data_IF_599948555411
#
_entry.id   IF_599948555411
#
_cell.length_a   1.000
_cell.length_b   1.000
_cell.length_c   1.000
_cell.angle_alpha   90.00
_cell.angle_beta   90.00
_cell.angle_gamma   90.00
#
_symmetry.space_group_name_H-M   'P 1'
#
loop_
_entity.id
_entity.type
_entity.pdbx_description
1 polymer ?
#
# COMPACT_ATOMS: atom_id res chain seq x y z
N UNK A 1 -9.26 12.93 15.68
CA UNK A 1 -7.31 12.96 15.70
C UNK A 1 -7.01 12.12 16.70
N UNK A 2 -5.80 12.04 15.58
CA UNK A 2 -4.42 10.91 16.05
C UNK A 2 -4.21 11.43 17.06
N UNK A 3 -3.46 10.38 17.97
CA UNK A 3 -3.29 10.66 19.53
C UNK A 3 -1.26 10.17 19.54
N UNK A 4 -0.89 10.29 18.71
CA UNK A 4 0.60 9.89 18.02
C UNK A 4 1.34 10.67 16.88
N UNK A 5 0.40 11.09 16.13
CA UNK A 5 0.79 12.25 14.92
C UNK A 5 0.26 11.04 13.31
N UNK A 6 0.62 11.78 12.68
CA UNK A 6 0.01 11.14 11.20
C UNK A 6 1.73 10.35 10.89
N UNK A 7 1.39 9.23 9.83
CA UNK A 7 2.26 8.41 9.72
C UNK A 7 1.66 7.97 8.12
N UNK A 8 2.40 8.01 6.79
CA UNK A 8 2.49 7.66 5.54
C UNK A 8 3.17 6.46 5.09
N UNK A 9 2.30 5.47 5.29
CA UNK A 9 2.67 4.47 4.62
C UNK A 9 2.84 3.44 3.24
N UNK A 10 3.85 3.46 2.24
CA UNK A 10 4.10 2.94 1.74
C UNK A 10 3.30 1.63 1.24
N UNK A 11 2.37 1.84 0.89
CA UNK A 11 1.08 0.17 0.59
C UNK A 11 1.62 -0.68 -0.60
N UNK A 12 1.73 -1.67 -0.64
CA UNK A 12 2.79 -2.23 -1.78
C UNK A 12 1.50 -3.54 -2.34
N UNK A 13 0.62 -3.50 -1.46
CA UNK A 13 -0.39 -4.51 -1.78
C UNK A 13 -0.16 -5.80 -1.24
N UNK A 14 1.17 -5.93 -1.29
CA UNK A 14 1.51 -7.16 -0.57
C UNK A 14 1.22 -7.19 1.37
N UNK A 15 1.40 -8.09 2.20
CA UNK A 15 1.30 -8.34 3.57
C UNK A 15 2.32 -7.71 4.37
N UNK A 16 3.35 -7.80 4.30
CA UNK A 16 4.23 -6.92 5.11
C UNK A 16 3.76 -5.33 5.23
N UNK A 17 3.27 -4.13 4.12
CA UNK A 17 2.96 -3.38 4.27
C UNK A 17 1.55 -3.19 4.89
N UNK A 18 0.94 -4.12 4.64
CA UNK A 18 -0.51 -4.35 5.12
C UNK A 18 -0.77 -4.24 6.87
N UNK A 19 0.15 -5.60 7.45
CA UNK A 19 0.37 -5.35 8.41
C UNK A 19 1.00 -4.31 9.19
N UNK A 20 2.08 -3.80 8.38
CA UNK A 20 2.52 -2.52 9.08
C UNK A 20 1.47 -1.18 9.37
N UNK A 21 0.63 -1.13 8.79
CA UNK A 21 -0.17 -0.17 8.39
C UNK A 21 -1.49 -0.40 9.94
N UNK A 22 -1.63 -1.86 9.31
CA UNK A 22 -2.55 -1.96 10.48
C UNK A 22 -2.22 -2.04 12.27
N UNK A 23 -1.05 -2.75 12.76
CA UNK A 23 -0.24 -2.29 13.69
C UNK A 23 0.17 -0.44 14.10
N UNK A 24 0.36 0.35 13.27
CA UNK A 24 0.28 1.95 13.23
C UNK A 24 -0.88 2.08 13.48
N UNK A 25 -1.85 1.89 12.98
CA UNK A 25 -3.43 2.55 13.16
C UNK A 25 -3.79 1.74 14.35
N UNK A 26 -4.04 0.83 15.04
CA UNK A 26 -3.63 0.14 16.60
C UNK A 26 -3.42 1.08 17.33
N UNK A 27 -2.05 1.16 16.89
CA UNK A 27 -1.36 1.67 17.69
C UNK A 27 -1.80 3.59 18.18
N UNK A 28 -2.41 3.67 17.21
CA UNK A 28 -3.25 5.31 17.66
C UNK A 28 -2.39 6.29 16.94
N UNK A 29 -1.89 6.38 15.96
CA UNK A 29 -1.57 6.89 14.45
C UNK A 29 -2.60 6.88 13.71
N UNK A 30 -2.65 8.70 13.08
CA UNK A 30 -3.26 8.60 11.80
C UNK A 30 -2.87 8.14 10.65
N UNK A 31 -2.87 6.65 10.27
CA UNK A 31 -2.46 6.35 9.00
C UNK A 31 -2.75 6.99 7.77
N UNK A 32 -2.02 6.78 6.69
CA UNK A 32 -2.30 7.43 5.27
C UNK A 32 -1.43 6.50 4.61
N UNK A 33 -2.68 5.43 3.82
CA UNK A 33 -2.05 4.53 2.73
C UNK A 33 -1.37 5.28 1.54
N UNK A 34 0.01 4.85 0.99
CA UNK A 34 0.38 5.74 -0.50
C UNK A 34 0.57 4.15 -1.42
N UNK A 35 0.11 4.19 -2.60
CA UNK A 35 0.52 2.68 -3.30
C UNK A 35 1.80 4.28 -4.22
N UNK A 36 2.62 3.48 -4.87
CA UNK A 36 3.49 4.06 -5.72
C UNK A 36 3.79 3.23 -6.87
N UNK A 37 3.21 3.76 -7.77
CA UNK A 37 3.78 3.32 -9.28
C UNK A 37 5.25 3.51 -9.68
N UNK A 38 6.50 3.06 -9.81
CA UNK A 38 7.49 3.74 -9.56
C UNK A 38 8.41 2.89 -10.98
N UNK A 39 7.54 2.22 -11.75
CA UNK A 39 7.94 1.76 -12.82
C UNK A 39 7.38 1.74 -14.51
N UNK A 40 7.28 1.65 -15.06
CA UNK A 40 6.40 1.32 -16.30
C UNK A 40 6.73 0.36 -17.04
N UNK A 41 6.05 -0.90 -16.79
CA UNK A 41 6.79 -2.11 -17.10
C UNK A 41 5.94 -2.10 -18.98
N UNK A 42 5.41 -1.48 -19.25
CA UNK A 42 4.97 -1.25 -20.65
C UNK A 42 5.69 -0.69 -21.54
N UNK A 43 6.83 0.44 -21.01
CA UNK A 43 7.92 0.91 -21.78
C UNK A 43 9.27 0.10 -21.56
N UNK A 44 9.55 -0.69 -20.43
CA UNK A 44 10.54 -1.14 -20.23
C UNK A 44 11.52 -2.33 -20.41
N UNK A 45 10.55 -2.95 -21.76
CA UNK A 45 11.17 -4.16 -22.29
C UNK A 45 11.42 -5.94 -21.85
N UNK A 46 10.34 -5.73 -20.42
CA UNK A 46 10.17 -6.76 -19.69
C UNK A 46 9.30 -7.69 -20.18
N UNK A 47 9.18 -9.12 -20.35
CA UNK A 47 8.22 -10.05 -20.72
C UNK A 47 7.03 -9.61 -20.03
N UNK A 48 5.62 -9.98 -20.64
CA UNK A 48 4.44 -9.80 -20.25
C UNK A 48 3.95 -10.03 -19.17
N UNK A 49 4.89 -10.82 -18.07
CA UNK A 49 4.90 -11.24 -17.00
C UNK A 49 5.09 -9.52 -16.04
N UNK A 50 3.90 -10.15 -15.73
CA UNK A 50 3.91 -8.85 -14.00
C UNK A 50 4.90 -9.45 -13.13
N UNK A 51 6.10 -9.38 -13.22
CA UNK A 51 6.67 -10.24 -12.20
C UNK A 51 6.94 -8.76 -11.00
N UNK A 52 5.87 -8.26 -10.22
CA UNK A 52 6.21 -7.70 -9.49
C UNK A 52 5.14 -7.14 -8.29
N UNK A 53 5.31 -6.26 -7.55
CA UNK A 53 4.02 -5.35 -6.51
C UNK A 53 3.73 -4.17 -7.55
N UNK A 54 3.56 -4.49 -8.36
CA UNK A 54 3.12 -2.91 -9.00
C UNK A 54 1.91 -3.45 -9.93
N UNK A 55 1.07 -4.31 -10.01
CA UNK A 55 -0.05 -4.76 -11.19
C UNK A 55 -1.42 -3.99 -10.73
N UNK A 56 -2.25 -3.74 -11.21
CA UNK A 56 -3.40 -3.52 -11.10
C UNK A 56 -4.04 -4.04 -9.78
N UNK A 57 -4.18 -5.04 -9.60
CA UNK A 57 -4.51 -6.16 -8.68
C UNK A 57 -3.94 -5.67 -7.44
N UNK A 58 -2.85 -5.51 -7.25
CA UNK A 58 -1.99 -5.24 -6.11
C UNK A 58 -2.14 -3.51 -5.81
N UNK A 59 -2.91 -2.85 -6.52
CA UNK A 59 -2.82 -1.49 -6.65
C UNK A 59 -4.11 -1.95 -5.56
N UNK A 60 -5.34 -2.61 -6.09
CA UNK A 60 -6.67 -2.04 -5.60
C UNK A 60 -6.61 -3.22 -4.10
N UNK A 61 -5.46 -3.90 -3.97
CA UNK A 61 -5.72 -4.46 -3.05
C UNK A 61 -5.73 -3.93 -1.57
N UNK A 62 -4.05 -3.01 -2.46
CA UNK A 62 -3.44 -2.11 -1.01
C UNK A 62 -4.82 -0.78 -0.96
N UNK A 63 -5.77 -0.57 -2.09
CA UNK A 63 -6.68 0.44 -1.54
C UNK A 63 -7.75 0.04 -0.86
N UNK A 64 -8.22 -1.70 -0.92
CA UNK A 64 -9.75 -2.28 -0.44
C UNK A 64 -8.99 -2.37 0.92
N UNK A 65 -7.91 -2.89 1.56
CA UNK A 65 -7.60 -2.50 2.84
C UNK A 65 -7.50 -1.55 3.44
N UNK A 66 -7.52 -0.67 3.27
CA UNK A 66 -7.05 0.42 3.71
C UNK A 66 -8.44 1.38 3.51
N UNK A 67 -9.17 1.25 2.87
CA UNK A 67 -10.45 1.27 2.96
C UNK A 67 -11.55 0.67 4.21
N UNK A 68 -11.42 -0.55 4.03
CA UNK A 68 -11.67 -1.60 5.43
C UNK A 68 -11.22 -1.26 6.31
N UNK A 69 -10.02 -1.02 6.57
CA UNK A 69 -9.64 -0.79 8.32
C UNK A 69 -9.81 0.59 8.50
N UNK A 70 -10.34 1.65 7.36
CA UNK A 70 -10.44 2.74 8.04
C UNK A 70 -9.36 3.75 8.01
N UNK A 71 -8.05 3.48 7.41
CA UNK A 71 -7.04 4.20 7.12
C UNK A 71 -6.94 5.04 5.80
#
# INVERSE_FOLDING_TARGET
>A
MSKKGKVLVAMSGGIDSTVAALMLHEQGYEVVGITMKTWDYANSGGSRKETGCCSLDSINDARQVAVTMGF
#
